data_IF_840669551593
#
_entry.id   IF_840669551593
#
_cell.length_a   1.000
_cell.length_b   1.000
_cell.length_c   1.000
_cell.angle_alpha   90.00
_cell.angle_beta   90.00
_cell.angle_gamma   90.00
#
_symmetry.space_group_name_H-M   'P 1'
#
loop_
_entity.id
_entity.type
_entity.pdbx_description
1 polymer ?
#
# COMPACT_ATOMS: atom_id res chain seq x y z
N UNK A 1 2.70 -38.22 -23.19
CA UNK A 1 3.07 -37.07 -23.59
C UNK A 1 2.44 -35.87 -23.17
N UNK A 2 2.13 -35.25 -22.09
CA UNK A 2 1.14 -34.14 -21.39
C UNK A 2 1.48 -32.55 -21.63
N UNK A 3 1.21 -32.23 -23.52
CA UNK A 3 1.53 -31.36 -24.11
C UNK A 3 0.98 -29.48 -22.56
N UNK A 4 1.40 -29.54 -21.74
CA UNK A 4 1.23 -28.32 -20.54
C UNK A 4 1.33 -27.47 -22.03
N UNK A 5 0.30 -26.56 -21.94
CA UNK A 5 0.13 -25.22 -22.71
C UNK A 5 0.90 -23.96 -21.52
N UNK A 6 2.05 -23.58 -21.96
CA UNK A 6 2.78 -23.03 -21.64
C UNK A 6 2.11 -21.75 -21.80
N UNK A 7 1.62 -21.11 -20.31
CA UNK A 7 1.08 -20.57 -19.73
C UNK A 7 1.38 -19.27 -20.42
N UNK A 8 0.61 -18.19 -21.13
CA UNK A 8 1.13 -17.32 -21.85
C UNK A 8 0.91 -16.20 -20.38
N UNK A 9 2.69 -16.25 -20.46
CA UNK A 9 3.47 -15.30 -19.11
C UNK A 9 3.58 -14.03 -19.66
N UNK A 10 2.68 -13.56 -19.94
CA UNK A 10 2.74 -11.43 -20.04
C UNK A 10 4.00 -11.17 -19.18
N UNK A 11 4.74 -11.22 -19.60
CA UNK A 11 5.84 -10.57 -18.79
C UNK A 11 5.63 -9.08 -18.49
N UNK A 12 4.90 -9.26 -17.16
CA UNK A 12 4.96 -7.83 -16.16
C UNK A 12 6.42 -7.36 -16.34
N UNK A 13 6.92 -6.20 -16.14
CA UNK A 13 7.73 -5.58 -16.11
C UNK A 13 7.99 -4.38 -15.49
N UNK A 14 9.19 -3.93 -14.91
CA UNK A 14 8.82 -3.19 -14.10
C UNK A 14 9.01 -1.45 -15.34
N UNK A 15 8.14 -0.50 -14.42
CA UNK A 15 7.91 0.38 -15.32
C UNK A 15 9.05 1.65 -15.07
N UNK A 16 9.99 1.52 -14.22
CA UNK A 16 10.79 2.23 -13.69
C UNK A 16 12.21 1.73 -14.58
N UNK A 17 12.49 0.43 -14.47
CA UNK A 17 13.39 -0.09 -14.69
C UNK A 17 13.97 -0.92 -16.15
N UNK A 18 12.70 -1.19 -16.97
CA UNK A 18 11.63 -2.19 -17.86
C UNK A 18 12.48 -3.95 -17.38
N UNK A 19 12.71 -4.15 -16.46
CA UNK A 19 13.43 -5.79 -16.34
C UNK A 19 12.00 -6.10 -15.72
N UNK A 20 11.96 -7.60 -15.98
CA UNK A 20 11.28 -8.15 -15.99
C UNK A 20 11.36 -9.63 -14.52
N UNK A 21 12.56 -9.28 -13.87
CA UNK A 21 13.00 -10.38 -12.22
C UNK A 21 12.50 -9.73 -11.79
N UNK A 22 12.07 -11.38 -11.16
CA UNK A 22 10.90 -10.88 -9.99
C UNK A 22 11.61 -11.81 -8.76
N UNK A 23 12.16 -11.19 -7.92
CA UNK A 23 13.10 -11.69 -6.81
C UNK A 23 12.63 -11.31 -5.91
N UNK A 24 12.59 -12.19 -4.91
CA UNK A 24 11.84 -12.57 -3.48
C UNK A 24 12.34 -11.14 -2.48
N UNK A 25 14.00 -10.87 -2.56
CA UNK A 25 13.94 -9.54 -2.12
C UNK A 25 14.21 -8.20 -2.97
N UNK A 26 13.36 -8.32 -3.55
CA UNK A 26 13.49 -7.19 -4.83
C UNK A 26 12.13 -7.81 -5.80
N UNK A 27 10.80 -8.04 -5.20
CA UNK A 27 9.53 -8.31 -5.65
C UNK A 27 9.20 -7.04 -7.15
N UNK A 28 8.45 -7.67 -8.29
CA UNK A 28 7.82 -6.49 -8.77
C UNK A 28 6.15 -6.86 -8.15
N UNK A 29 5.95 -5.66 -7.66
CA UNK A 29 4.83 -5.25 -7.31
C UNK A 29 3.65 -4.64 -7.78
N UNK A 30 2.77 -4.87 -7.85
CA UNK A 30 1.80 -4.10 -8.70
C UNK A 30 1.26 -2.42 -8.11
N UNK A 31 1.35 -1.79 -9.46
CA UNK A 31 1.12 -0.36 -9.07
C UNK A 31 -0.29 0.02 -9.26
N UNK A 32 -0.80 -0.06 -8.05
CA UNK A 32 -2.57 0.43 -7.56
C UNK A 32 -2.55 1.82 -8.30
N UNK A 33 -3.20 2.00 -9.47
CA UNK A 33 -3.93 3.23 -9.89
C UNK A 33 -5.68 2.80 -10.20
N UNK A 34 -5.95 4.20 -10.13
CA UNK A 34 -7.30 4.01 -10.02
C UNK A 34 -7.69 3.94 -11.38
N UNK A 35 -7.03 2.91 -12.36
CA UNK A 35 -7.34 2.95 -13.51
C UNK A 35 -7.29 1.50 -13.61
N UNK A 36 -8.62 0.26 -13.84
CA UNK A 36 -9.00 -0.89 -13.57
C UNK A 36 -8.54 -1.43 -15.06
N UNK A 37 -8.01 -0.71 -16.40
CA UNK A 37 -7.16 -1.14 -17.19
C UNK A 37 -5.53 -1.19 -17.66
N UNK A 38 -5.32 -0.82 -16.71
CA UNK A 38 -3.68 -0.58 -17.02
C UNK A 38 -3.15 -1.70 -16.01
N UNK A 39 -2.52 -2.94 -16.08
CA UNK A 39 -1.56 -3.66 -14.95
C UNK A 39 0.13 -3.13 -15.41
N UNK A 40 0.38 -1.78 -14.59
CA UNK A 40 1.66 -1.73 -14.08
C UNK A 40 2.24 -1.96 -13.38
N UNK A 41 3.36 -2.48 -13.73
CA UNK A 41 4.16 -2.84 -12.02
C UNK A 41 5.68 -2.23 -12.16
N UNK A 42 6.12 -2.39 -10.81
CA UNK A 42 7.33 -1.63 -10.04
C UNK A 42 7.63 -2.69 -9.25
N UNK A 43 9.30 -2.65 -9.37
CA UNK A 43 10.57 -2.66 -8.08
C UNK A 43 10.01 -2.66 -6.84
N UNK A 44 10.27 -3.58 -5.90
CA UNK A 44 10.12 -3.13 -4.52
C UNK A 44 11.78 -1.36 -4.19
N UNK A 45 12.26 -2.21 -4.84
CA UNK A 45 13.99 -1.20 -4.58
C UNK A 45 13.56 0.19 -5.38
N UNK A 46 12.91 -0.12 -6.78
CA UNK A 46 13.00 1.31 -7.91
C UNK A 46 11.67 1.92 -7.30
N UNK A 47 10.73 1.47 -6.57
CA UNK A 47 9.73 2.43 -5.73
C UNK A 47 10.09 2.96 -4.75
N UNK A 48 11.40 2.69 -4.36
CA UNK A 48 12.05 3.21 -2.77
C UNK A 48 12.80 4.09 -2.87
N UNK A 49 13.27 4.22 -4.38
CA UNK A 49 14.26 5.36 -5.02
C UNK A 49 13.59 6.86 -5.99
N UNK A 50 12.24 5.96 -6.25
CA UNK A 50 12.14 7.32 -7.02
C UNK A 50 10.62 7.71 -5.98
N UNK A 51 10.98 9.17 -6.31
CA UNK A 51 9.53 10.19 -4.96
C UNK A 51 8.48 10.12 -5.51
N UNK A 52 8.40 9.18 -6.73
CA UNK A 52 6.62 9.65 -7.67
C UNK A 52 5.77 8.33 -6.56
N UNK A 53 6.56 7.17 -6.32
CA UNK A 53 6.09 5.72 -5.57
C UNK A 53 5.89 6.28 -4.02
N UNK A 54 5.13 5.74 -3.08
CA UNK A 54 4.66 5.62 -2.29
C UNK A 54 4.16 4.03 -1.67
N UNK A 55 3.98 3.83 -0.15
CA UNK A 55 3.22 2.88 0.08
C UNK A 55 2.58 3.10 1.26
N UNK A 56 1.19 2.24 1.52
CA UNK A 56 -0.14 2.63 2.42
C UNK A 56 0.91 2.06 3.53
N UNK A 57 0.59 2.39 4.61
CA UNK A 57 1.43 1.71 6.08
C UNK A 57 0.45 0.69 6.36
N UNK A 58 -1.10 1.15 6.20
CA UNK A 58 -2.04 -0.25 6.00
C UNK A 58 -1.76 -1.13 5.38
N UNK A 59 -1.11 -1.32 4.05
CA UNK A 59 -1.33 -2.34 3.07
C UNK A 59 0.59 -3.00 3.12
N UNK A 60 1.31 -1.71 3.62
CA UNK A 60 2.66 -2.22 3.69
C UNK A 60 3.12 -2.35 2.36
N UNK A 61 4.08 -3.37 1.98
CA UNK A 61 4.82 -3.64 0.60
C UNK A 61 4.22 -4.76 -0.44
N UNK A 62 2.79 -4.56 0.04
CA UNK A 62 1.77 -5.44 -0.89
C UNK A 62 1.48 -5.20 -2.08
N UNK A 63 1.47 -3.71 -2.26
CA UNK A 63 0.78 -2.95 -3.28
C UNK A 63 1.62 -1.51 -3.23
N UNK A 64 2.08 -1.27 -4.56
CA UNK A 64 2.55 0.35 -4.80
C UNK A 64 1.51 1.20 -5.14
N UNK A 65 1.60 2.29 -4.91
CA UNK A 65 0.44 3.67 -4.98
C UNK A 65 1.53 4.87 -5.62
N UNK A 66 1.22 5.51 -6.63
CA UNK A 66 1.54 7.27 -6.68
C UNK A 66 1.55 7.85 -5.36
N UNK A 67 2.51 8.61 -4.55
CA UNK A 67 2.24 9.85 -3.74
C UNK A 67 1.47 10.41 -4.31
N UNK A 68 0.94 11.05 -5.18
CA UNK A 68 -0.56 11.80 -5.23
C UNK A 68 -1.52 11.01 -5.02
N UNK A 69 -1.51 10.03 -5.14
CA UNK A 69 -2.88 9.18 -4.39
C UNK A 69 -2.83 8.52 -3.20
N UNK A 70 -1.69 8.86 -2.08
CA UNK A 70 -1.77 9.09 -0.92
C UNK A 70 -1.64 10.11 -0.07
N UNK A 71 -2.74 9.66 1.09
CA UNK A 71 -3.21 11.28 1.92
C UNK A 71 -1.84 11.84 2.77
N UNK A 72 -1.75 12.38 3.23
CA UNK A 72 -0.93 13.25 3.76
C UNK A 72 0.16 12.28 5.26
N UNK A 73 -0.99 11.52 5.56
CA UNK A 73 -0.49 10.18 6.76
C UNK A 73 0.00 8.81 6.13
N UNK A 74 0.40 9.21 4.60
CA UNK A 74 0.71 8.06 3.76
C UNK A 74 -0.47 6.73 3.46
N UNK A 75 -1.60 7.14 3.62
CA UNK A 75 -2.84 6.52 3.22
C UNK A 75 -3.22 6.35 1.91
N UNK A 76 -3.53 4.93 1.12
CA UNK A 76 -4.30 4.96 0.49
C UNK A 76 -6.35 4.97 0.33
N UNK A 77 -7.25 5.57 -0.87
CA UNK A 77 -7.95 5.69 -0.56
C UNK A 77 -8.95 4.86 0.29
N UNK A 78 -8.57 3.03 0.51
CA UNK A 78 -9.50 2.76 1.27
C UNK A 78 -8.75 2.52 2.71
N UNK A 79 -8.24 3.09 3.25
CA UNK A 79 -7.49 3.22 4.49
C UNK A 79 -7.60 4.51 4.89
N UNK A 80 -8.32 5.48 4.56
CA UNK A 80 -7.99 6.80 4.20
C UNK A 80 -8.57 7.19 5.92
N UNK A 81 -8.45 8.00 6.80
CA UNK A 81 -8.59 7.98 8.07
C UNK A 81 -8.26 6.65 8.93
N UNK A 82 -7.78 6.18 8.71
CA UNK A 82 -7.66 4.66 9.52
C UNK A 82 -6.58 5.29 10.63
N UNK A 83 -5.65 6.30 10.48
CA UNK A 83 -4.62 6.96 11.37
C UNK A 83 -5.07 7.87 12.06
N UNK A 84 -6.70 8.10 12.24
CA UNK A 84 -7.03 9.17 13.39
C UNK A 84 -7.92 8.01 14.42
N UNK A 85 -7.48 8.57 15.91
CA UNK A 85 -8.16 7.56 16.70
C UNK A 85 -9.43 8.09 16.98
N UNK A 86 -10.38 6.73 16.57
CA UNK A 86 -11.87 7.30 16.90
C UNK A 86 -12.01 7.07 18.33
N UNK A 87 -11.52 8.10 19.25
CA UNK A 87 -11.76 8.14 20.31
C UNK A 87 -12.86 9.27 20.54
N UNK A 88 -13.99 9.01 21.06
CA UNK A 88 -15.10 9.94 21.48
C UNK A 88 -14.62 11.22 22.49
N UNK A 89 -14.60 12.43 22.30
CA UNK A 89 -14.25 13.26 23.15
C UNK A 89 -14.69 13.04 24.67
N UNK A 90 -15.64 12.04 24.78
CA UNK A 90 -16.83 12.03 26.25
C UNK A 90 -15.72 10.64 26.87
N UNK A 91 -14.73 10.31 26.61
CA UNK A 91 -14.05 9.68 27.71
C UNK A 91 -13.12 10.10 28.68
N UNK A 92 -12.39 11.10 27.79
CA UNK A 92 -11.13 12.00 28.84
C UNK A 92 -12.13 12.88 29.62
N UNK A 93 -13.76 12.75 29.81
CA UNK A 93 -14.02 13.87 31.01
C UNK A 93 -14.52 12.40 31.78
N UNK A 94 -15.03 11.72 31.69
CA UNK A 94 -15.81 9.92 32.36
C UNK A 94 -15.06 9.30 33.19
N UNK A 95 -13.43 9.53 32.57
CA UNK A 95 -12.23 9.00 33.17
C UNK A 95 -12.21 9.62 34.10
N UNK A 96 -11.73 10.82 34.14
CA UNK A 96 -11.91 11.81 35.14
C UNK A 96 -12.71 11.91 36.80
N UNK A 97 -14.05 11.43 35.87
CA UNK A 97 -15.25 11.57 36.92
C UNK A 97 -15.06 10.43 37.93
N UNK A 98 -14.68 9.23 36.93
CA UNK A 98 -14.53 7.64 37.90
C UNK A 98 -13.39 7.71 38.97
N UNK A 99 -12.29 8.48 38.52
CA UNK A 99 -11.14 8.71 39.76
C UNK A 99 -11.32 9.45 40.62
N UNK A 100 -11.76 10.70 40.29
CA UNK A 100 -12.72 11.36 41.28
C UNK A 100 -13.81 10.82 42.25
N UNK A 101 -14.29 9.52 42.17
CA UNK A 101 -15.39 8.84 42.77
C UNK A 101 -14.85 7.85 43.69
N UNK A 102 -13.67 7.55 43.62
CA UNK A 102 -12.80 6.14 43.84
C UNK A 102 -12.10 6.66 45.17
N UNK A 103 -12.22 7.82 46.07
CA UNK A 103 -11.74 8.59 47.20
C UNK A 103 -13.25 8.65 47.88
#
# INVERSE_FOLDING_TARGET
MHNVPSSNCEKSSCVCCGSSNNQSYNPLLRLETGETDVEEYVHLFCAQRDSRFGFCWCCGRGAVYFVEDLNEASECANHEGESVPDYPDEDLDSYIEYVRKGD
#
